data_IF_845561914694
#
_entry.id   IF_845561914694
#
_cell.length_a   1.000
_cell.length_b   1.000
_cell.length_c   1.000
_cell.angle_alpha   90.00
_cell.angle_beta   90.00
_cell.angle_gamma   90.00
#
_symmetry.space_group_name_H-M   'P 1'
#
loop_
_entity.id
_entity.type
_entity.pdbx_description
1 polymer ?
#
# COMPACT_ATOMS: atom_id res chain seq x y z
N UNK A 1 0.78 -11.69 -10.31
CA UNK A 1 -0.13 -10.73 -10.71
C UNK A 1 -1.74 -11.07 -10.17
N UNK A 2 -1.88 -10.50 -9.05
CA UNK A 2 -3.20 -10.11 -8.19
C UNK A 2 -4.29 -10.25 -9.03
N UNK A 3 -5.23 -11.02 -8.41
CA UNK A 3 -6.57 -10.72 -8.82
C UNK A 3 -7.51 -10.90 -7.96
N UNK A 4 -9.22 -10.79 -8.02
CA UNK A 4 -10.01 -10.87 -7.20
C UNK A 4 -10.12 -12.60 -6.24
N UNK A 5 -9.72 -13.31 -7.02
CA UNK A 5 -9.43 -14.58 -6.50
C UNK A 5 -8.19 -14.58 -5.78
N UNK A 6 -7.29 -14.23 -5.52
CA UNK A 6 -6.07 -14.09 -4.66
C UNK A 6 -6.22 -13.97 -3.44
N UNK A 7 -5.86 -14.52 -2.42
CA UNK A 7 -6.10 -14.64 -0.93
C UNK A 7 -5.04 -13.62 -0.53
N UNK A 8 -5.87 -13.09 0.61
CA UNK A 8 -5.01 -11.52 1.17
C UNK A 8 -3.72 -12.26 1.89
N UNK A 9 -3.33 -13.58 2.35
CA UNK A 9 -2.49 -14.24 2.38
C UNK A 9 -0.93 -14.01 1.60
N UNK A 10 -1.55 -14.13 0.10
CA UNK A 10 -0.43 -14.47 -0.95
C UNK A 10 0.04 -13.17 -1.58
N UNK A 11 -1.00 -11.95 -1.14
CA UNK A 11 -0.36 -10.49 -1.30
C UNK A 11 1.11 -10.63 -0.18
N UNK A 12 1.25 -11.28 0.70
CA UNK A 12 2.43 -10.84 1.53
C UNK A 12 3.41 -11.75 1.18
N UNK A 13 3.24 -12.73 -0.01
CA UNK A 13 4.29 -13.61 -0.35
C UNK A 13 4.60 -13.01 -1.47
N UNK A 14 4.20 -11.94 -2.14
CA UNK A 14 4.78 -11.96 -3.25
C UNK A 14 5.82 -11.24 -3.53
N UNK A 15 6.74 -11.10 -4.23
CA UNK A 15 8.55 -11.02 -3.77
C UNK A 15 8.71 -9.80 -3.73
N UNK A 16 7.69 -8.71 -4.80
CA UNK A 16 7.66 -7.24 -4.63
C UNK A 16 7.12 -6.84 -3.63
N UNK A 17 6.67 -7.11 -2.99
CA UNK A 17 6.39 -6.61 -1.48
C UNK A 17 7.26 -6.98 -0.10
N UNK A 18 8.14 -7.81 -0.21
CA UNK A 18 9.04 -8.21 0.84
C UNK A 18 9.52 -7.27 1.55
N UNK A 19 9.78 -5.85 1.21
CA UNK A 19 10.27 -5.14 1.88
C UNK A 19 9.27 -4.57 3.00
N UNK A 20 8.11 -4.33 2.46
CA UNK A 20 6.99 -3.35 3.03
C UNK A 20 5.69 -4.06 3.35
N UNK A 21 5.68 -5.76 2.82
CA UNK A 21 4.72 -6.59 3.59
C UNK A 21 4.31 -6.17 4.32
N UNK A 22 4.69 -5.96 5.70
CA UNK A 22 4.34 -5.68 6.94
C UNK A 22 3.13 -4.43 7.24
N UNK A 23 2.90 -3.32 5.89
CA UNK A 23 2.66 -2.36 6.03
C UNK A 23 1.40 -2.81 5.02
N UNK A 24 0.93 -3.59 4.00
CA UNK A 24 0.04 -3.55 3.19
C UNK A 24 -1.08 -3.65 3.51
N UNK A 25 -1.40 -4.97 4.65
CA UNK A 25 -2.45 -5.45 5.64
C UNK A 25 -2.76 -5.06 6.59
N UNK A 26 -4.13 -4.50 6.75
CA UNK A 26 -4.36 -3.87 8.14
C UNK A 26 -4.80 -4.82 9.13
N UNK A 27 -4.67 -6.25 8.78
CA UNK A 27 -4.58 -7.38 9.28
C UNK A 27 -3.79 -8.67 9.36
N UNK A 28 -3.19 -8.45 10.09
CA UNK A 28 -1.32 -9.40 10.08
C UNK A 28 -1.62 -10.62 10.89
N UNK A 29 -3.10 -11.08 10.65
CA UNK A 29 -3.45 -12.62 11.93
C UNK A 29 -4.95 -13.25 11.55
N UNK A 30 -5.00 -14.50 11.43
CA UNK A 30 -5.86 -15.06 11.81
C UNK A 30 -6.64 -15.32 10.56
N UNK A 31 -8.08 -15.25 10.15
CA UNK A 31 -8.61 -16.36 9.27
C UNK A 31 -9.11 -15.40 8.36
N UNK A 32 -8.83 -13.77 8.27
CA UNK A 32 -9.09 -13.00 7.07
C UNK A 32 -7.94 -13.10 6.59
N UNK A 33 -6.62 -13.68 6.65
CA UNK A 33 -5.71 -13.61 5.72
C UNK A 33 -5.94 -14.63 4.85
N UNK A 34 -6.82 -15.75 4.81
CA UNK A 34 -7.63 -16.81 3.91
C UNK A 34 -8.06 -16.16 3.30
N UNK A 35 -9.41 -15.16 2.78
CA UNK A 35 -10.35 -14.24 2.30
C UNK A 35 -9.61 -14.13 1.01
N UNK A 36 -10.51 -14.77 0.11
CA UNK A 36 -10.07 -13.77 -1.36
C UNK A 36 -10.21 -12.42 -0.82
N UNK A 37 -10.17 -11.46 -1.88
CA UNK A 37 -9.99 -10.01 -1.96
C UNK A 37 -11.40 -10.25 -2.14
N UNK A 38 -11.91 -10.22 -3.51
CA UNK A 38 -13.82 -10.76 -3.95
C UNK A 38 -14.55 -10.50 -2.97
N UNK A 39 -13.87 -11.38 -1.76
CA UNK A 39 -14.83 -11.16 -0.20
C UNK A 39 -14.70 -9.85 0.30
N UNK A 40 -14.12 -9.10 -0.10
CA UNK A 40 -14.36 -7.22 0.52
C UNK A 40 -15.19 -6.74 -0.65
N UNK A 41 -15.68 -7.16 -1.38
CA UNK A 41 -16.13 -6.03 -2.45
C UNK A 41 -17.71 -5.94 -1.68
N UNK A 42 -17.90 -5.86 -0.92
CA UNK A 42 -19.30 -5.57 -0.13
C UNK A 42 -19.21 -4.12 0.43
N UNK A 43 -18.08 -3.80 0.89
CA UNK A 43 -17.03 -2.80 1.71
C UNK A 43 -16.55 -1.46 0.66
N UNK A 44 -15.35 -2.16 -0.27
CA UNK A 44 -14.83 -1.67 -0.87
C UNK A 44 -14.86 -2.01 -2.36
N UNK A 45 -14.63 -0.98 -3.36
CA UNK A 45 -14.49 -1.40 -5.15
C UNK A 45 -12.99 -2.36 -5.45
N UNK A 46 -13.30 -3.90 -5.06
CA UNK A 46 -12.13 -4.89 -5.16
C UNK A 46 -11.48 -4.38 -6.52
N UNK A 47 -12.29 -4.12 -7.52
CA UNK A 47 -11.42 -3.68 -8.76
C UNK A 47 -10.28 -3.13 -8.99
N UNK A 48 -10.34 -1.56 -7.86
CA UNK A 48 -9.73 -0.90 -7.74
C UNK A 48 -8.82 -1.12 -6.83
N UNK A 49 -9.00 -2.23 -5.78
CA UNK A 49 -7.69 -2.63 -5.00
C UNK A 49 -6.88 -3.59 -5.74
N UNK A 50 -7.22 -4.38 -6.56
CA UNK A 50 -6.27 -5.15 -7.31
C UNK A 50 -5.32 -4.28 -8.49
N UNK A 51 -5.77 -3.16 -8.84
CA UNK A 51 -5.27 -2.18 -10.19
C UNK A 51 -4.20 -1.35 -9.03
N UNK A 52 -4.54 -0.92 -7.69
CA UNK A 52 -3.22 -0.45 -6.61
C UNK A 52 -2.23 -1.64 -7.12
N UNK A 53 -2.71 -2.64 -6.17
CA UNK A 53 -1.79 -3.70 -5.51
C UNK A 53 -0.89 -4.08 -7.02
N UNK A 54 -1.37 -4.32 -8.38
CA UNK A 54 -0.79 -4.60 -9.54
C UNK A 54 0.32 -3.86 -10.03
N UNK A 55 -0.21 -2.27 -9.77
CA UNK A 55 0.50 -1.19 -10.12
C UNK A 55 1.83 -0.84 -9.58
N UNK A 56 1.45 -0.86 -7.89
CA UNK A 56 2.62 -1.07 -6.55
C UNK A 56 3.73 -2.26 -7.21
N UNK A 57 3.32 -3.34 -7.50
CA UNK A 57 4.03 -4.58 -8.17
C UNK A 57 4.77 -4.10 -9.16
N UNK A 58 4.17 -3.73 -10.04
CA UNK A 58 4.74 -3.40 -11.59
C UNK A 58 5.74 -2.30 -11.21
N UNK A 59 5.56 -0.94 -10.62
CA UNK A 59 6.39 0.11 -10.23
C UNK A 59 7.99 -1.16 -9.45
N UNK A 60 7.45 -1.57 -8.63
CA UNK A 60 8.89 -2.90 -7.90
C UNK A 60 9.50 -3.57 -8.45
N UNK A 61 9.05 -4.00 -9.54
CA UNK A 61 9.54 -4.50 -10.80
C UNK A 61 9.98 -4.11 -11.41
N UNK A 62 10.14 -2.80 -11.91
CA UNK A 62 10.85 -1.70 -12.57
C UNK A 62 12.15 -1.07 -11.90
N UNK A 63 12.13 -1.48 -10.32
CA UNK A 63 13.14 -1.05 -9.49
C UNK A 63 12.79 0.36 -9.20
N UNK A 64 11.35 0.69 -9.65
CA UNK A 64 11.14 2.24 -8.29
C UNK A 64 11.06 1.85 -7.12
N UNK A 65 12.12 2.49 -6.25
CA UNK A 65 11.74 2.51 -5.05
C UNK A 65 10.52 3.73 -4.74
N UNK A 66 9.65 2.76 -4.08
CA UNK A 66 8.28 3.19 -3.94
C UNK A 66 8.07 3.10 -1.96
N UNK A 67 9.19 2.63 -1.48
CA UNK A 67 8.77 2.58 0.08
C UNK A 67 9.87 3.04 0.66
N UNK A 68 9.27 4.16 1.32
CA UNK A 68 10.64 4.97 2.57
C UNK A 68 9.90 5.36 3.85
N UNK A 69 10.88 4.67 4.55
CA UNK A 69 10.90 4.92 6.55
C UNK A 69 10.89 6.66 6.47
N UNK A 70 9.85 7.23 7.32
CA UNK A 70 10.24 8.53 7.51
C UNK A 70 11.60 8.76 8.51
N UNK A 71 11.26 8.21 9.71
CA UNK A 71 12.34 8.47 10.76
C UNK A 71 13.59 7.67 10.09
N UNK A 72 14.70 8.18 10.95
CA UNK A 72 15.59 7.38 11.08
C UNK A 72 16.17 6.07 12.14
N UNK A 73 17.43 5.81 11.79
CA UNK A 73 17.53 4.48 13.19
C UNK A 73 17.43 4.90 14.23
N UNK A 74 18.20 5.99 14.66
CA UNK A 74 18.23 6.87 16.03
C UNK A 74 17.39 6.86 16.46
N UNK A 75 16.03 7.75 15.96
CA UNK A 75 14.82 7.96 16.20
C UNK A 75 13.79 7.28 16.46
N UNK A 76 14.13 5.88 15.65
CA UNK A 76 13.62 4.62 15.95
C UNK A 76 13.44 4.08 17.55
N UNK A 77 15.13 4.15 17.55
CA UNK A 77 15.77 3.17 18.65
C UNK A 77 14.99 3.91 19.94
N UNK A 78 14.97 5.66 19.58
CA UNK A 78 14.93 6.29 21.02
C UNK A 78 12.89 6.37 21.31
N UNK A 79 12.51 5.80 20.13
CA UNK A 79 11.35 6.14 19.97
C UNK A 79 10.05 4.47 19.13
N UNK A 80 10.28 3.23 19.20
CA UNK A 80 10.02 2.65 18.69
C UNK A 80 8.60 2.47 17.82
N UNK A 81 7.99 3.64 18.30
CA UNK A 81 6.53 3.79 17.74
C UNK A 81 6.40 4.26 16.28
N UNK A 82 7.66 5.45 16.28
CA UNK A 82 7.90 5.70 14.96
C UNK A 82 8.21 4.96 13.87
N UNK A 83 8.63 3.77 14.12
CA UNK A 83 8.67 2.36 13.09
C UNK A 83 7.21 2.10 12.20
N UNK A 84 6.01 2.91 12.47
CA UNK A 84 4.85 2.32 11.94
C UNK A 84 4.56 3.77 11.07
N UNK A 85 5.43 4.25 11.05
CA UNK A 85 5.12 5.68 10.31
C UNK A 85 5.44 5.59 9.36
N UNK A 86 5.63 5.50 7.96
CA UNK A 86 5.90 4.92 6.80
C UNK A 86 5.44 5.89 5.34
N UNK A 87 6.45 5.97 4.34
CA UNK A 87 5.63 7.01 3.02
C UNK A 87 6.35 6.30 2.02
N UNK A 88 4.63 6.02 1.21
CA UNK A 88 4.54 5.16 0.20
C UNK A 88 4.52 6.38 -0.81
N UNK A 89 5.66 6.28 -2.21
CA UNK A 89 5.45 7.52 -2.96
C UNK A 89 5.37 6.64 -4.61
N UNK A 90 4.49 7.22 -5.34
CA UNK A 90 3.93 6.37 -6.44
C UNK A 90 4.23 8.03 -7.58
N UNK A 91 5.54 7.50 -8.33
CA UNK A 91 6.23 8.02 -8.98
C UNK A 91 5.98 8.85 -10.17
N UNK A 92 5.34 9.55 -11.14
CA UNK A 92 5.39 10.32 -12.51
C UNK A 92 6.63 10.63 -13.27
N UNK A 93 6.54 10.56 -14.47
CA UNK A 93 7.76 11.20 -14.98
C UNK A 93 7.91 12.91 -15.29
N UNK A 94 6.83 13.61 -14.76
CA UNK A 94 6.93 14.65 -15.04
C UNK A 94 7.30 15.33 -13.55
N UNK A 95 7.71 16.84 -13.15
CA UNK A 95 7.56 17.57 -12.29
C UNK A 95 6.04 18.22 -12.56
N UNK A 96 5.59 17.94 -11.86
CA UNK A 96 3.94 18.08 -11.30
C UNK A 96 3.68 18.18 -9.65
N UNK A 97 2.66 18.42 -9.58
CA UNK A 97 2.03 18.66 -8.69
C UNK A 97 1.73 17.79 -7.64
N UNK A 98 2.21 17.50 -6.59
CA UNK A 98 1.76 16.43 -5.43
C UNK A 98 0.82 16.48 -4.66
N UNK A 99 -0.04 14.73 -4.17
CA UNK A 99 -0.76 15.46 -3.70
C UNK A 99 -0.61 13.96 -2.15
N UNK A 100 -0.82 14.26 -1.28
CA UNK A 100 -0.25 12.97 -0.31
C UNK A 100 -1.98 12.64 0.48
N UNK A 101 -2.06 11.71 0.63
CA UNK A 101 -2.99 10.76 0.91
C UNK A 101 -2.73 10.25 2.05
N UNK A 102 -3.50 9.85 3.21
CA UNK A 102 -3.57 9.24 4.79
C UNK A 102 -4.59 8.34 4.77
N UNK A 103 -4.25 7.34 4.38
CA UNK A 103 -5.81 5.99 5.01
C UNK A 103 -6.18 6.14 5.84
N UNK A 104 -7.27 6.04 6.17
CA UNK A 104 -8.46 5.60 7.28
C UNK A 104 -8.20 4.16 7.99
N UNK A 105 -8.64 4.51 9.46
CA UNK A 105 -8.67 2.62 9.63
C UNK A 105 -9.05 2.94 11.04
N UNK A 106 -10.24 4.00 11.72
CA UNK A 106 -10.84 4.00 12.76
C UNK A 106 -9.52 4.09 14.26
N UNK A 107 -8.52 4.85 14.01
CA UNK A 107 -7.50 4.87 14.80
C UNK A 107 -6.44 3.48 15.46
N UNK A 108 -7.21 2.58 14.75
CA UNK A 108 -6.90 0.98 15.32
C UNK A 108 -6.12 0.09 14.61
N UNK A 109 -6.28 0.88 12.99
CA UNK A 109 -5.69 0.28 11.77
C UNK A 109 -5.25 1.28 10.71
N UNK A 110 -4.22 0.92 9.91
CA UNK A 110 -4.25 1.84 8.12
C UNK A 110 -4.10 0.87 7.16
N UNK A 111 -5.67 1.43 6.70
CA UNK A 111 -6.06 0.85 5.25
C UNK A 111 -5.35 1.25 4.12
N UNK A 112 -4.06 1.13 4.01
CA UNK A 112 -4.04 1.82 2.83
C UNK A 112 -4.08 1.10 1.41
N UNK A 113 -3.92 -0.40 1.54
CA UNK A 113 -4.19 -0.93 0.38
C UNK A 113 -5.98 -1.31 0.26
N UNK A 114 -6.94 -0.57 0.29
CA UNK A 114 -8.09 -0.82 -0.07
C UNK A 114 -8.30 1.16 0.07
N UNK A 115 -7.99 1.97 0.54
CA UNK A 115 -8.39 3.68 0.86
C UNK A 115 -7.24 3.89 0.29
N UNK A 116 -6.22 3.85 0.11
CA UNK A 116 -5.00 4.87 -0.31
C UNK A 116 -4.21 4.71 -1.74
N UNK A 117 -3.81 2.93 -1.82
CA UNK A 117 -3.25 2.83 -3.02
C UNK A 117 -4.06 3.00 -4.49
N UNK A 118 -5.55 2.72 -3.85
CA UNK A 118 -5.85 2.60 -5.27
C UNK A 118 -6.53 3.99 -5.75
N UNK A 119 -6.67 5.03 -4.73
CA UNK A 119 -6.57 6.42 -5.05
C UNK A 119 -5.65 7.00 -5.92
N UNK A 120 -4.22 6.87 -5.03
CA UNK A 120 -2.70 6.73 -5.56
C UNK A 120 -2.60 6.43 -7.27
N UNK A 121 -2.84 5.05 -7.23
CA UNK A 121 -2.98 4.90 -8.74
C UNK A 121 -3.71 5.50 -9.47
N UNK A 122 -4.99 5.51 -9.28
CA UNK A 122 -6.06 6.61 -10.40
C UNK A 122 -5.32 8.07 -10.54
N UNK A 123 -4.84 8.92 -9.53
CA UNK A 123 -4.09 9.81 -9.46
C UNK A 123 -3.01 10.07 -10.70
N UNK A 124 -2.45 9.19 -10.02
CA UNK A 124 -1.02 8.89 -10.62
C UNK A 124 -1.15 9.01 -12.51
N UNK A 125 -1.94 7.98 -12.66
CA UNK A 125 -2.63 8.13 -13.79
C UNK A 125 -2.99 9.33 -14.30
N UNK A 126 -3.44 10.13 -13.63
CA UNK A 126 -3.95 11.53 -14.32
C UNK A 126 -2.78 12.38 -14.74
N UNK A 127 -1.76 12.21 -13.98
CA UNK A 127 -0.55 12.26 -14.19
C UNK A 127 -0.10 13.42 -12.51
N UNK A 128 -0.57 13.12 -11.87
CA UNK A 128 -0.13 13.49 -9.87
C UNK A 128 0.96 12.89 -9.58
N UNK A 129 1.83 12.97 -8.50
CA UNK A 129 2.44 12.31 -7.88
C UNK A 129 1.99 12.27 -6.68
N UNK A 130 1.69 11.03 -6.07
CA UNK A 130 1.29 10.93 -4.97
C UNK A 130 2.50 10.20 -3.89
N UNK A 131 1.83 10.51 -2.39
CA UNK A 131 2.49 10.56 -1.64
C UNK A 131 1.64 10.08 -0.74
N UNK A 132 1.46 8.34 -0.37
CA UNK A 132 0.78 7.67 0.69
C UNK A 132 1.48 7.61 2.19
N UNK A 133 0.80 8.49 3.15
CA UNK A 133 1.52 8.29 4.33
C UNK A 133 0.99 7.31 5.60
#
# INVERSE_FOLDING_TARGET
MITKKTRLRQILLEKEFAEYKHYLLPWKKGFLLHLKLKSLQSVWNVDSIVDGLNYMEHLQAQGKQIFYPIYDVDEIKNNPSLREQVLFHFPVKAKTKFVVICAGGGYESVCSFVEAFPVAQRLNELGFQDFDL
#
